data_IF_933872233805
#
_entry.id   IF_933872233805
#
_cell.length_a   1.000
_cell.length_b   1.000
_cell.length_c   1.000
_cell.angle_alpha   90.00
_cell.angle_beta   90.00
_cell.angle_gamma   90.00
#
_symmetry.space_group_name_H-M   'P 1'
#
loop_
_entity.id
_entity.type
_entity.pdbx_description
1 polymer ?
#
# COMPACT_ATOMS: atom_id res chain seq x y z
N UNK A 1 -18.52 23.34 15.85
CA UNK A 1 -17.06 21.83 16.18
C UNK A 1 -16.01 22.16 15.83
N UNK A 2 -15.44 22.21 16.85
CA UNK A 2 -13.32 22.28 16.74
C UNK A 2 -13.00 21.34 16.09
N UNK A 3 -11.78 21.39 15.21
CA UNK A 3 -11.26 20.96 14.22
C UNK A 3 -10.58 19.27 14.64
N UNK A 4 -10.87 19.72 16.35
CA UNK A 4 -9.89 18.62 16.76
C UNK A 4 -10.89 17.32 17.01
N UNK A 5 -12.35 17.65 17.48
CA UNK A 5 -13.73 16.87 17.64
C UNK A 5 -14.22 16.07 16.42
N UNK A 6 -13.89 16.79 15.19
CA UNK A 6 -14.19 16.28 14.05
C UNK A 6 -13.29 15.18 13.58
N UNK A 7 -12.06 14.91 13.69
CA UNK A 7 -11.03 13.73 13.44
C UNK A 7 -11.29 12.79 14.47
N UNK A 8 -11.63 13.30 15.97
CA UNK A 8 -11.83 11.92 17.01
C UNK A 8 -13.42 10.97 16.68
N UNK A 9 -14.32 11.52 15.95
CA UNK A 9 -15.74 11.31 15.62
C UNK A 9 -15.23 10.14 14.09
N UNK A 10 -14.33 11.17 13.39
CA UNK A 10 -13.98 10.34 12.25
C UNK A 10 -12.97 8.65 12.83
N UNK A 11 -12.15 8.97 13.67
CA UNK A 11 -11.44 8.12 14.11
C UNK A 11 -12.19 6.52 14.92
N UNK A 12 -13.48 6.83 15.40
CA UNK A 12 -14.57 6.35 16.31
C UNK A 12 -15.19 5.92 15.73
N UNK A 13 -16.04 6.58 14.46
CA UNK A 13 -16.67 5.60 13.06
C UNK A 13 -15.41 4.71 12.25
N UNK A 14 -14.63 4.28 12.28
CA UNK A 14 -13.10 3.60 11.40
C UNK A 14 -13.27 2.82 12.59
N UNK A 15 -13.01 2.77 13.47
CA UNK A 15 -13.02 1.63 14.84
C UNK A 15 -14.18 0.70 14.54
N UNK A 16 -15.10 1.60 14.54
CA UNK A 16 -16.65 0.96 14.86
C UNK A 16 -16.62 -0.22 12.87
N UNK A 17 -16.20 0.60 12.31
CA UNK A 17 -16.18 -0.68 11.31
C UNK A 17 -15.20 -1.56 11.01
N UNK A 18 -13.93 -1.79 11.65
CA UNK A 18 -12.99 -2.24 11.80
C UNK A 18 -13.92 -3.67 12.46
N UNK A 19 -14.37 -3.14 13.93
CA UNK A 19 -15.22 -4.09 14.41
C UNK A 19 -16.11 -4.64 14.32
N UNK A 20 -16.94 -4.24 13.42
CA UNK A 20 -17.91 -5.31 12.29
C UNK A 20 -17.21 -5.88 11.46
N UNK A 21 -16.25 -5.19 10.99
CA UNK A 21 -15.73 -6.26 9.82
C UNK A 21 -15.04 -7.49 10.51
N UNK A 22 -14.54 -6.99 11.22
CA UNK A 22 -13.93 -8.24 12.18
C UNK A 22 -14.78 -9.32 12.88
N UNK A 23 -16.45 -9.14 13.29
CA UNK A 23 -17.32 -9.89 13.98
C UNK A 23 -17.67 -10.80 12.79
N UNK A 24 -18.20 -10.20 11.19
CA UNK A 24 -17.93 -11.07 10.38
C UNK A 24 -17.28 -11.98 9.78
N UNK A 25 -15.85 -11.05 9.64
CA UNK A 25 -14.54 -12.32 9.61
C UNK A 25 -14.84 -13.64 10.41
N UNK A 26 -14.78 -13.36 11.67
CA UNK A 26 -15.04 -14.94 13.03
C UNK A 26 -16.16 -15.06 12.34
N UNK A 27 -17.36 -15.05 12.05
CA UNK A 27 -18.45 -15.54 11.51
C UNK A 27 -18.37 -16.76 10.44
N UNK A 28 -17.38 -15.72 9.43
CA UNK A 28 -17.40 -16.83 7.98
C UNK A 28 -16.00 -17.81 8.28
N UNK A 29 -15.63 -17.67 9.33
CA UNK A 29 -14.58 -18.20 9.40
C UNK A 29 -15.08 -19.86 10.60
N UNK A 30 -16.27 -19.70 11.13
CA UNK A 30 -16.45 -20.56 12.35
C UNK A 30 -17.75 -21.06 11.16
N UNK A 31 -18.06 -20.75 10.16
CA UNK A 31 -18.46 -21.61 8.83
C UNK A 31 -17.70 -22.15 7.90
N UNK A 32 -16.45 -22.02 8.03
CA UNK A 32 -15.47 -22.23 6.80
C UNK A 32 -15.11 -22.06 5.80
N UNK A 33 -15.68 -20.84 5.88
CA UNK A 33 -15.21 -19.73 4.91
C UNK A 33 -14.60 -18.40 4.78
N UNK A 34 -13.20 -18.30 4.40
CA UNK A 34 -12.58 -17.43 4.61
C UNK A 34 -12.38 -16.31 3.51
N UNK A 35 -12.65 -14.92 3.56
CA UNK A 35 -12.42 -13.91 3.24
C UNK A 35 -11.19 -13.45 2.51
N UNK A 36 -9.98 -14.12 3.15
CA UNK A 36 -8.75 -14.00 3.01
C UNK A 36 -8.25 -14.87 1.57
N UNK A 37 -7.76 -14.28 0.77
CA UNK A 37 -7.07 -15.10 -0.68
C UNK A 37 -6.18 -16.25 -0.39
N UNK A 38 -5.95 -17.13 -0.04
CA UNK A 38 -4.66 -17.67 0.61
C UNK A 38 -3.19 -16.63 -0.48
N UNK A 39 -2.21 -17.01 0.22
CA UNK A 39 -1.08 -16.63 -0.48
C UNK A 39 -0.46 -17.66 -1.70
N UNK A 40 -0.54 -17.00 -2.62
CA UNK A 40 0.06 -17.66 -4.05
C UNK A 40 1.27 -18.81 -3.64
N UNK A 41 1.77 -19.84 -3.64
CA UNK A 41 2.74 -20.66 -3.91
C UNK A 41 3.92 -20.36 -4.80
N UNK A 42 4.80 -20.75 -4.30
CA UNK A 42 6.11 -20.01 -5.06
C UNK A 42 6.27 -20.65 -6.71
N UNK A 43 5.43 -21.70 -7.15
CA UNK A 43 5.58 -22.11 -8.24
C UNK A 43 4.02 -21.39 -8.64
N UNK A 44 2.93 -21.38 -8.35
CA UNK A 44 1.87 -20.49 -8.58
C UNK A 44 2.36 -19.25 -9.17
N UNK A 45 3.21 -18.21 -8.28
CA UNK A 45 3.71 -17.27 -9.12
C UNK A 45 4.44 -17.24 -9.79
N UNK A 46 5.74 -18.02 -10.48
CA UNK A 46 6.09 -18.29 -11.44
C UNK A 46 5.45 -18.38 -12.46
N UNK A 47 4.32 -19.20 -12.26
CA UNK A 47 3.45 -19.65 -13.30
C UNK A 47 2.72 -18.14 -14.04
N UNK A 48 1.75 -17.59 -12.86
CA UNK A 48 1.52 -16.06 -13.30
C UNK A 48 2.21 -15.26 -13.73
N UNK A 49 3.36 -15.31 -13.65
CA UNK A 49 4.47 -14.21 -13.92
C UNK A 49 5.07 -14.57 -15.57
N UNK A 50 4.97 -15.91 -15.81
CA UNK A 50 4.98 -16.20 -17.04
C UNK A 50 3.78 -16.08 -18.33
N UNK A 51 2.48 -16.21 -17.74
CA UNK A 51 1.66 -15.92 -18.46
C UNK A 51 1.44 -14.37 -18.59
N UNK A 52 1.39 -13.45 -17.80
CA UNK A 52 1.86 -12.24 -17.80
C UNK A 52 2.78 -11.44 -18.72
N UNK A 53 3.93 -12.37 -18.68
CA UNK A 53 5.17 -12.15 -19.87
C UNK A 53 4.84 -12.44 -21.35
N UNK A 54 3.66 -13.40 -21.15
CA UNK A 54 3.31 -13.59 -22.98
C UNK A 54 2.25 -12.70 -23.10
N UNK A 55 1.46 -12.44 -21.99
CA UNK A 55 0.24 -11.36 -22.22
C UNK A 55 0.98 -10.27 -23.13
N UNK A 56 1.86 -9.60 -22.10
CA UNK A 56 2.88 -8.37 -22.56
C UNK A 56 3.15 -8.50 -23.92
N UNK A 57 3.86 -9.40 -23.91
CA UNK A 57 4.24 -9.44 -25.25
C UNK A 57 3.24 -9.71 -26.60
N UNK A 58 2.49 -10.40 -26.31
CA UNK A 58 1.29 -10.43 -27.20
C UNK A 58 0.45 -8.81 -27.65
N UNK A 59 -0.10 -8.47 -25.88
CA UNK A 59 -0.73 -6.93 -26.48
C UNK A 59 0.31 -5.61 -27.01
N UNK A 60 1.69 -5.90 -27.14
CA UNK A 60 3.06 -4.85 -27.10
C UNK A 60 3.43 -5.31 -27.88
N UNK A 61 3.44 -6.49 -29.38
CA UNK A 61 4.12 -6.61 -30.17
C UNK A 61 4.73 -5.87 -31.12
N UNK A 62 3.55 -4.34 -31.13
CA UNK A 62 4.43 -3.34 -32.43
C UNK A 62 5.73 -2.24 -31.32
N UNK A 63 5.92 -2.54 -29.98
CA UNK A 63 6.48 -1.89 -29.05
C UNK A 63 8.07 -2.17 -28.95
N UNK A 64 8.06 -3.96 -29.60
CA UNK A 64 9.75 -3.75 -29.15
C UNK A 64 10.43 -3.18 -30.22
N UNK A 65 10.10 -2.42 -31.12
CA UNK A 65 10.61 -2.09 -32.11
C UNK A 65 11.03 -0.39 -31.82
N UNK A 66 10.29 -0.05 -31.07
CA UNK A 66 9.76 1.27 -30.36
C UNK A 66 10.70 1.16 -28.77
N UNK A 67 13.01 0.92 -29.11
CA UNK A 67 13.55 0.75 -28.57
C UNK A 67 13.55 1.92 -27.44
N UNK A 68 13.16 2.87 -27.53
CA UNK A 68 13.24 3.70 -27.05
C UNK A 68 12.40 4.13 -25.82
N UNK A 69 11.61 3.53 -25.27
CA UNK A 69 10.53 4.08 -24.25
C UNK A 69 10.62 3.10 -23.13
N UNK A 70 12.05 2.69 -22.88
CA UNK A 70 12.44 1.65 -21.22
C UNK A 70 13.44 2.39 -21.23
N UNK A 71 13.59 3.89 -21.09
CA UNK A 71 14.79 4.11 -19.57
C UNK A 71 14.16 3.53 -18.45
N UNK A 72 15.26 3.44 -17.68
CA UNK A 72 15.17 2.34 -16.69
C UNK A 72 14.43 3.49 -15.86
N UNK A 73 12.97 2.91 -15.13
CA UNK A 73 12.29 4.04 -14.23
C UNK A 73 13.08 3.48 -12.83
N UNK A 74 14.24 3.27 -12.24
CA UNK A 74 15.09 3.50 -11.43
C UNK A 74 15.60 4.59 -10.51
N UNK A 75 15.07 5.70 -11.07
CA UNK A 75 15.03 7.11 -10.47
C UNK A 75 14.16 7.65 -9.35
N UNK A 76 13.41 7.11 -9.24
CA UNK A 76 12.00 7.08 -8.30
C UNK A 76 12.38 6.96 -7.25
N UNK A 77 13.29 5.86 -6.78
CA UNK A 77 13.24 5.07 -5.59
C UNK A 77 14.59 5.62 -4.66
N UNK A 78 14.60 6.70 -4.83
CA UNK A 78 15.40 7.99 -4.36
C UNK A 78 14.76 9.23 -3.58
N UNK A 79 13.78 8.55 -2.28
CA UNK A 79 13.70 10.09 -1.48
C UNK A 79 14.92 10.53 -0.85
N UNK A 80 15.44 11.09 -0.54
CA UNK A 80 16.33 11.62 0.55
C UNK A 80 15.30 12.28 1.89
N UNK A 81 15.40 11.23 2.56
CA UNK A 81 14.96 11.62 3.67
C UNK A 81 15.95 13.23 4.02
N UNK A 82 14.80 13.84 3.85
CA UNK A 82 14.59 15.56 4.31
C UNK A 82 14.83 15.47 5.61
N UNK A 83 15.96 15.26 6.28
CA UNK A 83 15.86 15.92 7.67
C UNK A 83 16.32 17.55 8.06
N UNK A 84 15.18 17.93 7.68
CA UNK A 84 15.00 19.28 8.33
C UNK A 84 15.22 18.74 9.69
N UNK A 85 16.01 18.93 10.32
CA UNK A 85 16.22 19.83 12.09
C UNK A 85 16.67 21.15 11.04
N UNK A 86 15.95 22.36 10.93
CA UNK A 86 15.39 23.58 11.33
C UNK A 86 15.32 23.75 13.16
N UNK A 87 16.64 24.67 13.62
CA UNK A 87 16.90 25.02 14.46
C UNK A 87 16.11 25.91 14.87
N UNK A 88 15.49 26.19 15.81
CA UNK A 88 15.07 27.90 16.72
C UNK A 88 13.76 27.95 17.22
N UNK A 89 13.76 29.21 18.80
CA UNK A 89 15.04 29.36 19.13
C UNK A 89 14.63 29.19 20.88
N UNK A 90 15.49 30.26 21.53
CA UNK A 90 15.62 29.83 22.60
C UNK A 90 14.73 30.64 23.72
N UNK A 91 14.35 30.42 24.95
CA UNK A 91 14.02 31.37 26.19
C UNK A 91 14.59 30.03 27.52
N UNK A 92 15.14 30.51 28.11
CA UNK A 92 15.63 31.64 29.67
C UNK A 92 15.40 30.66 30.56
N UNK A 93 15.77 30.95 31.64
CA UNK A 93 15.85 30.77 32.83
C UNK A 93 15.35 29.33 33.36
N UNK A 94 16.34 28.75 34.40
CA UNK A 94 16.61 28.92 35.83
C UNK A 94 17.54 27.88 36.77
N UNK A 95 18.45 28.19 36.75
CA UNK A 95 18.80 27.36 38.36
C UNK A 95 19.90 28.55 38.85
#
# INVERSE_FOLDING_TARGET
MTRKTGKLAVRAKQQMRAAKAAKYRRELSLAGVSLRLPKPSAKARKEKEEELRKLYLEMFQGRAEQKQFMEPVEQKLEQPRKQKKEKQPGEEEKQ
#
